data_IF_319227255676
#
_entry.id   IF_319227255676
#
_cell.length_a   1.000
_cell.length_b   1.000
_cell.length_c   1.000
_cell.angle_alpha   90.00
_cell.angle_beta   90.00
_cell.angle_gamma   90.00
#
_symmetry.space_group_name_H-M   'P 1'
#
loop_
_entity.id
_entity.type
_entity.pdbx_description
1 polymer ?
#
# COMPACT_ATOMS: atom_id res chain seq x y z
N UNK A 1 -15.53 -1.59 -2.18
CA UNK A 1 -14.04 -1.22 -1.73
C UNK A 1 -14.94 0.21 -1.04
N UNK A 2 -15.63 0.63 -0.91
CA UNK A 2 -15.88 1.80 0.34
C UNK A 2 -16.08 0.73 1.71
N UNK A 3 -16.33 -0.19 1.60
CA UNK A 3 -15.95 -1.29 3.28
C UNK A 3 -14.63 -1.53 3.71
N UNK A 4 -13.52 -1.39 2.93
CA UNK A 4 -12.43 -1.60 2.71
C UNK A 4 -11.99 -0.43 3.08
N UNK A 5 -12.05 1.36 2.75
CA UNK A 5 -11.91 2.30 3.33
C UNK A 5 -12.04 2.85 4.38
N UNK A 6 -13.12 2.30 4.79
CA UNK A 6 -13.89 2.67 6.11
C UNK A 6 -13.55 1.99 6.96
N UNK A 7 -12.81 0.53 6.75
CA UNK A 7 -12.15 -0.24 8.01
C UNK A 7 -10.80 0.27 8.16
N UNK A 8 -9.97 0.78 7.00
CA UNK A 8 -8.97 1.70 6.84
C UNK A 8 -8.89 2.70 8.00
N UNK A 9 -9.68 3.63 8.01
CA UNK A 9 -9.75 4.99 8.25
C UNK A 9 -10.50 4.75 9.81
N UNK A 10 -11.14 3.11 10.58
CA UNK A 10 -11.44 2.95 11.73
C UNK A 10 -10.17 2.80 12.20
N UNK A 11 -9.28 1.74 11.80
CA UNK A 11 -7.91 1.27 12.36
C UNK A 11 -6.69 2.05 12.44
N UNK A 12 -6.74 2.72 11.35
CA UNK A 12 -5.90 4.31 11.58
C UNK A 12 -6.22 5.29 12.94
N UNK A 13 -7.30 5.57 12.91
CA UNK A 13 -8.01 6.63 13.84
C UNK A 13 -7.56 5.75 15.34
N UNK A 14 -8.92 4.75 15.32
CA UNK A 14 -8.44 3.61 16.51
C UNK A 14 -6.52 3.51 16.83
N UNK A 15 -5.79 3.87 16.07
CA UNK A 15 -4.42 3.85 16.73
C UNK A 15 -3.91 2.29 17.44
N UNK A 16 -3.07 2.23 18.18
CA UNK A 16 -2.59 1.01 19.15
C UNK A 16 -3.44 1.06 20.18
N UNK A 17 -2.80 0.61 21.43
CA UNK A 17 -3.43 0.19 22.60
C UNK A 17 -2.45 1.54 23.56
N UNK A 18 -1.40 1.54 23.07
CA UNK A 18 -0.89 3.26 23.86
C UNK A 18 -1.62 4.37 23.39
N UNK A 19 -1.48 4.65 21.90
CA UNK A 19 -1.99 5.74 21.47
C UNK A 19 -3.53 5.91 20.43
N UNK A 20 -4.23 6.79 20.20
CA UNK A 20 -4.80 7.11 19.07
C UNK A 20 -4.28 7.69 18.08
N UNK A 21 -4.98 7.30 16.60
CA UNK A 21 -4.10 8.11 15.48
C UNK A 21 -5.11 9.28 15.04
N UNK A 22 -4.30 10.33 14.28
CA UNK A 22 -5.10 11.03 13.67
C UNK A 22 -5.10 10.69 12.17
N UNK A 23 -5.54 11.82 11.67
CA UNK A 23 -6.07 11.58 10.09
C UNK A 23 -4.92 11.92 9.47
N UNK A 24 -4.74 11.02 8.42
CA UNK A 24 -3.83 10.91 7.28
C UNK A 24 -3.79 12.42 6.32
N UNK A 25 -2.29 12.71 6.04
CA UNK A 25 -2.10 13.55 4.66
C UNK A 25 -3.13 13.01 3.49
N UNK A 26 -2.46 11.97 3.30
CA UNK A 26 -3.45 11.05 2.03
C UNK A 26 -4.34 10.45 2.34
N UNK A 27 -5.41 10.05 1.51
CA UNK A 27 -6.41 9.16 1.94
C UNK A 27 -5.68 7.73 1.76
N UNK A 28 -6.55 6.91 1.55
CA UNK A 28 -6.38 5.58 1.11
C UNK A 28 -6.89 5.20 -0.22
N UNK A 29 -5.49 5.17 -0.63
CA UNK A 29 -5.38 4.74 -2.37
C UNK A 29 -5.80 3.27 -2.42
N UNK A 30 -6.68 2.78 -3.37
CA UNK A 30 -7.38 1.39 -3.64
C UNK A 30 -7.54 0.82 -4.94
N UNK A 31 -6.55 1.60 -6.01
CA UNK A 31 -6.50 0.71 -7.38
C UNK A 31 -7.17 -0.50 -7.53
N UNK A 32 -7.57 -0.95 -8.32
CA UNK A 32 -7.78 -2.29 -8.16
C UNK A 32 -8.16 -2.56 -10.14
N UNK A 33 -7.66 -4.39 -10.29
CA UNK A 33 -7.45 -4.55 -11.35
C UNK A 33 -6.68 -3.44 -12.19
N UNK A 34 -7.23 -3.43 -13.76
CA UNK A 34 -6.80 -2.23 -14.44
C UNK A 34 -6.18 -1.23 -14.35
N UNK A 35 -7.34 -0.52 -13.08
CA UNK A 35 -6.63 0.65 -12.75
C UNK A 35 -5.45 0.67 -10.89
N UNK A 36 -4.85 -0.53 -11.09
CA UNK A 36 -3.97 -0.51 -10.37
C UNK A 36 -2.68 -0.20 -11.13
N UNK A 37 -2.80 -0.05 -12.08
CA UNK A 37 -1.40 0.46 -13.86
C UNK A 37 -1.63 2.26 -12.96
N UNK A 38 -2.63 2.61 -12.53
CA UNK A 38 -2.66 4.42 -12.37
C UNK A 38 -2.14 5.04 -11.20
N UNK A 39 -1.83 5.55 -11.03
CA UNK A 39 -1.06 5.54 -9.38
C UNK A 39 -1.90 6.85 -9.25
N UNK A 40 -2.54 7.25 -7.70
CA UNK A 40 -3.09 7.56 -6.99
C UNK A 40 -4.49 7.80 -7.28
N UNK A 41 -4.79 6.69 -7.57
CA UNK A 41 -6.45 6.61 -7.74
C UNK A 41 -6.94 6.00 -6.23
N UNK A 42 -7.97 6.53 -6.00
CA UNK A 42 -8.64 6.23 -4.29
C UNK A 42 -9.46 4.89 -4.75
N UNK A 43 -10.25 5.28 -4.03
CA UNK A 43 -11.60 4.07 -4.66
C UNK A 43 -12.72 4.43 -5.37
N UNK A 44 -13.68 3.15 -5.57
CA UNK A 44 -15.03 3.28 -5.94
C UNK A 44 -15.91 2.99 -4.99
N UNK A 45 -17.27 2.87 -6.00
CA UNK A 45 -18.26 2.16 -4.97
C UNK A 45 -18.44 0.38 -5.46
N UNK A 46 -17.48 0.62 -6.38
CA UNK A 46 -18.10 -0.96 -6.95
C UNK A 46 -17.23 -2.11 -5.41
N UNK A 47 -17.95 -3.32 -6.03
CA UNK A 47 -17.42 -4.46 -5.55
C UNK A 47 -16.41 -5.14 -6.20
N UNK A 48 -15.47 -5.52 -5.72
CA UNK A 48 -14.17 -6.07 -5.97
C UNK A 48 -14.68 -7.65 -6.51
N UNK A 49 -14.57 -7.90 -8.04
CA UNK A 49 -14.75 -9.17 -8.66
C UNK A 49 -13.60 -9.96 -7.99
N UNK A 50 -13.76 -10.96 -8.02
CA UNK A 50 -12.83 -12.76 -7.95
C UNK A 50 -11.63 -12.70 -8.79
N UNK A 51 -10.43 -12.73 -8.28
CA UNK A 51 -9.43 -12.69 -9.29
C UNK A 51 -8.80 -11.62 -9.60
N UNK A 52 -8.99 -10.62 -8.96
CA UNK A 52 -8.97 -9.12 -9.36
C UNK A 52 -6.99 -9.33 -8.04
N UNK A 53 -6.49 -7.84 -8.73
CA UNK A 53 -4.66 -7.48 -7.93
C UNK A 53 -5.68 -5.98 -7.55
N UNK A 54 -5.61 -5.39 -6.30
CA UNK A 54 -5.40 -4.58 -5.77
C UNK A 54 -4.34 -3.54 -4.94
N UNK A 55 -3.86 -2.83 -5.78
CA UNK A 55 -3.22 -2.13 -4.75
C UNK A 55 -3.06 -0.77 -3.92
N UNK A 56 -2.59 -1.37 -2.64
CA UNK A 56 -3.06 -0.16 -1.12
C UNK A 56 -1.89 0.15 -1.32
N UNK A 57 -2.35 1.70 -1.07
CA UNK A 57 -1.38 3.04 -0.25
C UNK A 57 -2.25 3.78 0.61
N UNK A 58 -1.39 3.27 1.75
CA UNK A 58 -2.13 4.47 3.18
C UNK A 58 -0.94 4.50 4.15
N UNK A 59 -1.34 5.43 4.99
CA UNK A 59 -0.40 5.97 6.24
C UNK A 59 -1.02 5.98 6.95
N UNK A 60 0.00 5.34 8.39
CA UNK A 60 -0.35 6.05 9.84
C UNK A 60 -0.14 7.12 10.24
N UNK A 61 -0.74 7.80 11.04
CA UNK A 61 -0.28 8.80 11.78
C UNK A 61 -0.81 9.17 13.16
N UNK A 62 -0.10 9.49 13.46
CA UNK A 62 0.57 9.84 15.30
C UNK A 62 1.10 10.95 15.35
N UNK A 63 0.73 12.26 16.00
CA UNK A 63 0.70 13.91 16.04
C UNK A 63 1.62 13.88 14.94
N UNK A 64 0.79 14.01 13.35
CA UNK A 64 1.51 14.58 12.42
C UNK A 64 2.93 13.62 11.78
N UNK A 65 3.00 12.93 12.44
CA UNK A 65 4.26 11.64 12.29
C UNK A 65 3.69 10.73 11.18
N UNK A 66 3.69 10.27 10.01
CA UNK A 66 3.25 9.27 9.00
C UNK A 66 3.90 8.47 9.01
N UNK A 67 3.52 7.11 8.90
CA UNK A 67 4.09 5.97 8.86
C UNK A 67 3.47 5.57 7.09
N UNK A 68 3.97 5.45 6.06
CA UNK A 68 3.45 5.60 4.58
C UNK A 68 3.40 4.28 4.68
N UNK A 69 2.94 3.61 3.70
CA UNK A 69 2.77 1.86 3.21
C UNK A 69 2.31 1.83 1.97
N UNK A 70 2.97 1.04 1.08
CA UNK A 70 2.66 0.78 -0.42
C UNK A 70 2.31 -1.42 -0.03
N UNK A 71 1.51 -2.07 -0.65
CA UNK A 71 1.52 -3.46 -0.80
C UNK A 71 0.28 -3.62 -1.75
N UNK A 72 0.52 -4.60 -2.08
CA UNK A 72 -0.12 -5.27 -3.64
C UNK A 72 -0.36 -6.66 -2.37
N UNK A 73 -2.11 -7.01 -3.08
CA UNK A 73 -2.76 -7.80 -2.94
C UNK A 73 -4.06 -8.40 -3.99
N UNK A 74 -3.65 -9.81 -3.59
CA UNK A 74 -4.61 -10.34 -4.66
C UNK A 74 -6.23 -11.25 -3.84
N UNK A 75 -7.07 -10.47 -4.42
CA UNK A 75 -8.58 -11.31 -4.41
C UNK A 75 -8.44 -12.48 -4.93
N UNK A 76 -8.96 -13.92 -4.71
CA UNK A 76 -8.85 -15.03 -5.28
C UNK A 76 -7.12 -15.67 -5.97
N UNK A 77 -7.31 -15.97 -7.15
CA UNK A 77 -6.07 -16.86 -7.44
C UNK A 77 -4.81 -15.57 -8.35
N UNK A 78 -3.79 -15.36 -8.37
CA UNK A 78 -2.98 -14.27 -8.44
C UNK A 78 -2.56 -15.61 -10.03
N UNK A 79 -2.53 -14.32 -11.10
CA UNK A 79 -2.01 -15.46 -12.27
C UNK A 79 -0.49 -15.59 -12.34
N UNK A 80 0.09 -16.55 -13.05
CA UNK A 80 1.90 -16.35 -13.14
C UNK A 80 2.25 -15.21 -13.19
N UNK A 81 1.69 -14.31 -14.44
CA UNK A 81 2.15 -13.09 -14.47
C UNK A 81 2.34 -11.74 -13.58
N UNK A 82 1.49 -12.04 -12.67
CA UNK A 82 1.03 -10.99 -11.43
C UNK A 82 2.28 -11.97 -10.15
N UNK A 83 2.50 -13.07 -10.28
CA UNK A 83 3.25 -13.28 -9.15
C UNK A 83 5.11 -13.35 -9.54
N UNK A 84 5.10 -13.18 -11.09
CA UNK A 84 6.53 -12.99 -11.54
C UNK A 84 6.32 -11.45 -11.10
N UNK A 85 6.33 -10.84 -11.48
CA UNK A 85 6.07 -9.00 -11.05
C UNK A 85 6.07 -9.12 -9.81
N UNK A 86 5.36 -9.35 -9.28
CA UNK A 86 5.69 -9.02 -7.41
C UNK A 86 7.01 -9.95 -7.21
N UNK A 87 7.64 -10.80 -6.98
CA UNK A 87 8.93 -11.61 -7.16
C UNK A 87 9.92 -10.27 -7.27
N UNK A 88 9.87 -9.71 -8.64
CA UNK A 88 10.98 -8.76 -8.86
C UNK A 88 10.63 -7.63 -8.56
N UNK A 89 9.50 -7.17 -8.12
CA UNK A 89 9.33 -6.03 -7.02
C UNK A 89 9.73 -6.27 -5.64
N UNK A 90 9.80 -7.53 -5.08
CA UNK A 90 10.21 -7.79 -3.72
C UNK A 90 11.99 -7.79 -4.01
N UNK A 91 12.54 -8.54 -5.18
CA UNK A 91 13.68 -8.33 -4.92
C UNK A 91 14.62 -7.23 -5.22
N UNK A 92 13.94 -6.27 -5.82
CA UNK A 92 13.98 -4.66 -6.03
C UNK A 92 14.22 -4.37 -5.01
N UNK A 93 12.61 -4.07 -3.85
CA UNK A 93 13.18 -3.31 -2.65
C UNK A 93 14.17 -3.78 -1.77
N UNK A 94 14.30 -5.51 -1.73
CA UNK A 94 15.72 -6.24 -0.91
C UNK A 94 17.09 -5.56 -1.02
N UNK A 95 17.27 -5.54 -2.66
CA UNK A 95 18.19 -5.48 -3.16
C UNK A 95 18.62 -3.64 -2.53
N UNK A 96 17.65 -2.49 -2.79
CA UNK A 96 17.57 -1.31 -2.13
C UNK A 96 17.74 -1.32 -0.61
N UNK A 97 17.04 -1.68 0.09
CA UNK A 97 17.30 -2.00 1.25
C UNK A 97 18.51 -2.77 2.07
N UNK A 98 19.17 -3.55 0.94
CA UNK A 98 20.66 -4.09 1.26
C UNK A 98 21.79 -3.18 0.95
N UNK A 99 21.46 -1.79 0.43
CA UNK A 99 22.43 -1.13 -0.11
C UNK A 99 22.41 0.27 0.13
N UNK A 100 21.45 0.31 1.03
CA UNK A 100 20.79 1.72 2.12
C UNK A 100 21.73 2.14 3.37
N UNK A 101 22.40 2.23 3.32
CA UNK A 101 23.47 2.53 4.75
C UNK A 101 24.38 4.21 4.70
N UNK A 102 25.04 4.78 6.00
CA UNK A 102 25.22 5.79 6.21
C UNK A 102 26.41 5.28 5.19
N UNK A 103 26.75 6.96 4.66
CA UNK A 103 28.01 6.95 3.99
C UNK A 103 27.93 6.76 2.57
N UNK A 104 26.68 6.50 1.83
CA UNK A 104 26.79 6.16 0.31
C UNK A 104 25.99 6.96 -0.18
N UNK A 105 25.82 7.82 -1.21
CA UNK A 105 25.93 8.38 -2.40
C UNK A 105 24.27 8.25 -2.51
N UNK A 106 23.25 8.54 -3.20
CA UNK A 106 22.01 8.76 -3.71
C UNK A 106 22.06 7.85 -5.07
N UNK A 107 23.11 8.11 -5.86
CA UNK A 107 24.01 7.55 -7.43
C UNK A 107 24.09 6.49 -6.67
N UNK A 108 24.62 5.94 -5.94
CA UNK A 108 24.98 4.48 -5.70
C UNK A 108 23.74 3.24 -5.29
N UNK A 109 22.44 3.87 -5.09
CA UNK A 109 21.24 2.96 -4.78
C UNK A 109 20.34 2.57 -6.31
#
# INVERSE_FOLDING_TARGET
ECDVVAAIYAAGIRGTQEFGGDYASIVPMLPAGENAGMPHLTWTDNRYPENIVVAIELAGCHRRYHAPMARTICIGKPSQKVINVAKVAVEGLEAALNTVKPGIYCEEM
#
